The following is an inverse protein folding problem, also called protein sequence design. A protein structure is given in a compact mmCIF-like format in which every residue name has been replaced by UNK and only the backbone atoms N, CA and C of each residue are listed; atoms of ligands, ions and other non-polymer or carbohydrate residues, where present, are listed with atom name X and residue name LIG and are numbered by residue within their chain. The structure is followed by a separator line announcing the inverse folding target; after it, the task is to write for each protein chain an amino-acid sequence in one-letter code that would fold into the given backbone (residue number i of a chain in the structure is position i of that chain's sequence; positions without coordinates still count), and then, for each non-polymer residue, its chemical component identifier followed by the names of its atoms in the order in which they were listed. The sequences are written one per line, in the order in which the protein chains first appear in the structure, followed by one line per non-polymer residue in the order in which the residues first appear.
data_IF_388052939637
#
_entry.id   IF_388052939637
#
_cell.length_a   1.000
_cell.length_b   1.000
_cell.length_c   1.000
_cell.angle_alpha   90.00
_cell.angle_beta   90.00
_cell.angle_gamma   90.00
#
_symmetry.space_group_name_H-M   'P 1'
#
loop_
_entity.id
_entity.type
_entity.pdbx_description
1 polymer ?
#
# COMPACT_ATOMS: atom_id res chain seq x y z
N UNK A 1 5.30 -2.29 -20.20
CA UNK A 1 6.41 -1.99 -21.22
C UNK A 1 6.16 -3.95 -21.89
N UNK A 2 7.46 -4.32 -22.13
CA UNK A 2 6.77 -6.12 -22.83
C UNK A 2 7.57 -7.06 -22.07
N UNK A 3 7.46 -8.43 -22.12
CA UNK A 3 8.06 -9.25 -21.75
C UNK A 3 8.33 -9.78 -22.75
N UNK A 4 9.35 -10.13 -23.74
CA UNK A 4 9.04 -11.50 -24.45
C UNK A 4 9.96 -12.97 -23.97
N UNK A 5 9.56 -13.89 -24.53
CA UNK A 5 9.64 -15.34 -24.35
C UNK A 5 9.61 -15.76 -25.76
N UNK A 6 10.61 -16.93 -25.33
CA UNK A 6 11.35 -17.67 -26.57
C UNK A 6 12.43 -17.88 -26.78
N UNK A 7 13.45 -18.24 -28.16
CA UNK A 7 12.50 -18.43 -28.92
C UNK A 7 12.07 -20.07 -28.87
N UNK A 8 11.07 -20.22 -29.36
CA UNK A 8 10.47 -21.89 -29.92
C UNK A 8 11.17 -22.20 -30.31
N UNK A 9 10.95 -23.59 -30.88
CA UNK A 9 11.74 -24.44 -31.74
C UNK A 9 11.78 -24.22 -32.88
N UNK A 10 10.84 -23.49 -33.74
CA UNK A 10 10.65 -22.62 -35.21
C UNK A 10 11.22 -21.40 -35.17
N UNK A 11 12.05 -21.06 -33.78
CA UNK A 11 12.76 -19.27 -33.67
C UNK A 11 12.13 -18.51 -33.51
N UNK A 12 9.89 -18.60 -32.93
CA UNK A 12 9.18 -17.57 -33.10
C UNK A 12 9.30 -17.03 -31.58
N UNK A 13 9.01 -15.62 -31.22
CA UNK A 13 8.98 -14.90 -30.01
C UNK A 13 7.92 -14.88 -29.48
N UNK A 14 7.40 -14.74 -28.41
CA UNK A 14 5.86 -14.05 -27.68
C UNK A 14 6.13 -12.80 -27.56
N UNK A 15 5.74 -12.20 -27.40
CA UNK A 15 5.64 -10.67 -26.61
C UNK A 15 4.25 -10.42 -25.84
N UNK A 16 4.61 -9.95 -24.26
CA UNK A 16 2.93 -9.97 -23.65
C UNK A 16 3.56 -8.78 -23.00
N UNK A 17 2.54 -7.55 -23.07
CA UNK A 17 2.72 -5.77 -23.03
C UNK A 17 2.18 -6.33 -21.31
N UNK A 18 2.87 -5.35 -20.13
CA UNK A 18 2.98 -5.20 -18.72
C UNK A 18 1.90 -4.45 -18.69
N UNK A 19 1.59 -5.07 -17.23
CA UNK A 19 -0.09 -4.03 -17.36
C UNK A 19 0.44 -3.24 -15.87
N UNK A 20 -0.45 -2.31 -15.12
CA UNK A 20 -0.32 -1.76 -14.54
C UNK A 20 -1.55 -1.72 -12.99
N UNK A 21 -1.38 -1.28 -11.88
CA UNK A 21 -2.52 -1.14 -10.92
C UNK A 21 -2.07 0.49 -10.02
N UNK A 22 -2.87 1.37 -10.30
CA UNK A 22 -2.96 2.36 -9.31
C UNK A 22 -3.28 1.79 -8.25
N UNK A 23 -3.57 2.27 -7.08
CA UNK A 23 -4.04 2.47 -6.09
C UNK A 23 -4.22 3.55 -5.44
N UNK A 24 -5.03 4.06 -5.13
CA UNK A 24 -6.11 5.54 -4.41
C UNK A 24 -6.61 4.92 -3.05
N UNK A 25 -5.83 5.84 -1.90
CA UNK A 25 -6.24 5.60 -0.57
C UNK A 25 -6.75 6.72 -0.43
N UNK A 26 -8.17 6.68 0.49
CA UNK A 26 -8.51 8.05 1.33
C UNK A 26 -8.79 7.65 2.56
N UNK A 27 -8.95 8.71 3.52
CA UNK A 27 -9.61 8.31 4.79
C UNK A 27 -11.36 8.36 4.74
N UNK A 28 -11.98 7.56 5.35
CA UNK A 28 -13.34 7.68 5.13
C UNK A 28 -14.30 8.55 5.74
N UNK A 29 -13.87 9.65 6.24
CA UNK A 29 -14.33 10.20 7.50
C UNK A 29 -14.77 11.83 6.13
N UNK A 30 -13.60 11.89 5.63
CA UNK A 30 -12.83 13.69 4.95
C UNK A 30 -13.08 13.10 3.54
N UNK A 31 -12.49 12.35 3.12
CA UNK A 31 -12.07 12.19 2.07
C UNK A 31 -10.43 12.26 1.47
N UNK A 32 -9.91 12.90 2.63
CA UNK A 32 -8.72 13.05 2.52
C UNK A 32 -7.98 12.03 1.64
N UNK A 33 -6.40 12.40 1.09
CA UNK A 33 -5.37 11.66 0.69
C UNK A 33 -4.83 11.01 1.92
N UNK A 34 -4.56 9.45 2.46
CA UNK A 34 -3.95 8.64 3.26
C UNK A 34 -2.47 8.66 2.88
N UNK A 35 -1.47 9.13 2.93
CA UNK A 35 0.15 9.32 2.71
C UNK A 35 0.63 7.94 4.08
N UNK A 36 1.37 7.64 3.44
CA UNK A 36 2.15 6.45 3.78
C UNK A 36 1.51 5.08 4.21
N UNK A 37 -0.28 4.95 3.91
CA UNK A 37 -0.70 3.68 3.71
C UNK A 37 0.71 2.31 3.07
N UNK A 38 0.64 1.30 3.82
CA UNK A 38 1.62 0.14 3.22
C UNK A 38 0.55 -0.36 2.56
N UNK A 39 0.75 -0.91 1.20
CA UNK A 39 0.40 -1.33 0.39
C UNK A 39 1.03 -2.67 -0.03
N UNK A 40 0.97 -3.99 0.47
CA UNK A 40 1.20 -4.90 0.07
C UNK A 40 0.50 -5.80 -1.15
N UNK A 41 1.15 -6.01 -2.71
CA UNK A 41 0.90 -6.79 -3.12
C UNK A 41 1.41 -7.90 -4.05
N UNK A 42 0.33 -9.24 -3.59
CA UNK A 42 0.82 -10.45 -4.03
C UNK A 42 0.36 -10.83 -5.41
N UNK A 43 0.53 -12.06 -5.63
CA UNK A 43 0.29 -12.20 -7.05
C UNK A 43 1.16 -13.26 -8.20
N UNK A 44 0.26 -13.29 -9.37
CA UNK A 44 1.24 -14.08 -10.21
C UNK A 44 2.40 -15.39 -10.12
N UNK A 45 3.29 -15.50 -11.20
CA UNK A 45 4.21 -16.84 -10.68
C UNK A 45 4.86 -16.46 -9.33
N UNK A 46 4.80 -15.30 -9.08
CA UNK A 46 5.59 -14.72 -7.51
C UNK A 46 5.93 -13.69 -7.19
N UNK A 47 5.10 -12.94 -7.62
CA UNK A 47 5.21 -11.47 -7.65
C UNK A 47 5.05 -11.06 -6.04
N UNK A 48 5.64 -10.19 -5.83
CA UNK A 48 5.71 -9.44 -4.23
C UNK A 48 6.34 -8.47 -3.66
N UNK A 49 5.55 -6.89 -3.79
CA UNK A 49 5.92 -5.92 -3.57
C UNK A 49 5.17 -5.22 -2.49
N UNK A 50 5.70 -4.45 -1.17
CA UNK A 50 5.26 -3.42 -0.35
C UNK A 50 5.82 -2.57 -0.81
N UNK A 51 4.70 -1.30 -1.05
CA UNK A 51 4.98 0.18 -0.83
C UNK A 51 3.99 1.21 -0.10
N UNK A 52 4.53 2.43 0.07
CA UNK A 52 3.71 3.38 0.32
C UNK A 52 2.98 4.81 -0.09
N UNK A 53 1.47 4.59 -0.29
CA UNK A 53 1.07 5.73 -0.64
C UNK A 53 1.65 7.39 -0.85
N UNK A 54 1.93 7.94 -1.51
CA UNK A 54 2.86 9.18 -1.83
C UNK A 54 1.72 10.69 -1.10
N UNK A 55 2.21 11.76 -0.80
CA UNK A 55 1.20 12.43 -0.24
C UNK A 55 -0.30 12.91 -0.85
N UNK A 56 -0.56 12.32 -1.44
CA UNK A 56 -1.51 12.14 -2.48
C UNK A 56 -2.31 11.43 -2.47
N UNK A 57 -1.91 10.78 -1.75
CA UNK A 57 -2.73 9.11 -1.06
C UNK A 57 -2.38 7.68 -2.56
N UNK A 58 -1.94 8.13 -3.27
CA UNK A 58 -1.73 7.18 -4.35
C UNK A 58 -0.51 6.57 -4.74
N UNK A 59 -0.58 5.18 -5.38
CA UNK A 59 0.94 4.95 -5.25
C UNK A 59 0.64 3.67 -7.03
N UNK A 60 1.40 3.31 -7.32
CA UNK A 60 1.30 2.97 -8.75
C UNK A 60 2.28 1.66 -8.84
N UNK A 61 1.71 0.28 -8.68
CA UNK A 61 2.34 -0.92 -9.32
C UNK A 61 2.66 -1.18 -10.42
N UNK A 62 3.72 -0.91 -11.18
CA UNK A 62 4.34 -1.20 -12.52
C UNK A 62 4.47 -2.15 -12.82
N UNK A 63 4.49 -2.37 -13.85
CA UNK A 63 5.51 -3.56 -14.79
C UNK A 63 4.83 -5.21 -14.36
N UNK A 64 3.07 -5.14 -14.29
CA UNK A 64 2.88 -6.71 -13.39
C UNK A 64 2.40 -7.59 -15.38
N UNK A 65 2.48 -8.70 -14.67
CA UNK A 65 2.43 -9.47 -15.96
C UNK A 65 0.96 -10.10 -15.85
N UNK A 66 0.47 -10.37 -16.60
CA UNK A 66 -1.12 -10.67 -16.60
C UNK A 66 -1.80 -12.12 -15.47
N UNK A 67 -2.41 -11.44 -14.53
CA UNK A 67 -2.73 -12.66 -13.42
C UNK A 67 -3.74 -12.03 -12.47
N UNK A 68 -4.26 -12.78 -11.77
CA UNK A 68 -4.99 -12.75 -10.03
C UNK A 68 -3.62 -12.00 -8.92
N UNK A 69 -3.97 -10.92 -8.41
CA UNK A 69 -3.14 -10.44 -7.53
C UNK A 69 -4.32 -9.82 -6.23
N UNK A 70 -3.47 -10.25 -5.24
CA UNK A 70 -3.76 -10.03 -4.03
C UNK A 70 -3.17 -9.03 -3.18
N UNK A 71 -4.13 -7.44 -2.66
CA UNK A 71 -4.14 -6.14 -2.23
C UNK A 71 -4.30 -6.18 -0.99
N UNK A 72 -3.22 -5.77 -0.31
CA UNK A 72 -3.72 -5.56 1.61
C UNK A 72 -3.08 -4.03 1.73
N UNK A 73 -3.83 -3.78 1.76
CA UNK A 73 -3.70 -2.10 2.94
C UNK A 73 -3.46 -2.29 4.35
N UNK A 74 -2.49 -1.80 4.84
CA UNK A 74 -2.13 -1.32 6.06
C UNK A 74 -1.46 -0.15 7.05
N UNK A 75 -1.54 0.19 8.10
CA UNK A 75 -1.69 1.64 8.26
C UNK A 75 -1.93 1.45 9.86
N UNK A 76 -0.93 2.02 10.65
CA UNK A 76 -1.08 2.26 12.00
C UNK A 76 -2.29 3.17 12.03
N UNK A 77 -3.44 3.09 13.26
CA UNK A 77 -4.25 3.41 13.83
C UNK A 77 -5.64 3.65 12.99
N UNK A 78 -5.14 2.81 11.69
CA UNK A 78 -6.73 2.68 10.63
C UNK A 78 -6.89 1.71 10.28
N UNK A 79 -8.28 1.32 10.07
CA UNK A 79 -8.84 -0.07 9.87
C UNK A 79 -9.22 0.17 8.56
N UNK A 80 -9.13 -0.77 7.45
CA UNK A 80 -9.63 -0.54 5.96
C UNK A 80 -10.54 -1.46 5.59
N UNK A 81 -11.46 -1.26 4.98
CA UNK A 81 -12.69 -2.16 4.32
C UNK A 81 -12.73 -1.85 2.62
N UNK A 82 -12.50 -3.22 2.21
CA UNK A 82 -12.50 -4.46 2.37
C UNK A 82 -10.81 -4.55 3.21
N UNK A 83 -10.58 -5.20 3.87
CA UNK A 83 -9.07 -4.87 4.60
C UNK A 83 -8.14 -5.69 3.52
N UNK A 84 -8.75 -6.44 2.40
CA UNK A 84 -7.68 -6.89 0.88
C UNK A 84 -8.73 -6.85 0.20
N UNK A 85 -7.97 -6.86 -1.26
CA UNK A 85 -8.55 -6.95 -2.29
C UNK A 85 -8.15 -7.99 -3.47
N UNK A 86 -8.64 -8.81 -4.14
CA UNK A 86 -8.31 -9.67 -5.22
C UNK A 86 -8.69 -8.46 -6.63
N UNK A 87 -7.45 -8.31 -7.20
CA UNK A 87 -7.34 -7.73 -8.57
C UNK A 87 -6.89 -8.31 -9.78
N UNK A 88 -8.50 -9.33 -10.57
CA UNK A 88 -7.24 -9.24 -12.04
C UNK A 88 -6.89 -8.73 -12.56
N UNK A 89 -6.03 -8.89 -13.49
CA UNK A 89 -4.82 -8.08 -14.27
C UNK A 89 -4.95 -8.85 -15.23
N UNK A 90 -5.03 -7.79 -16.32
CA UNK A 90 -5.00 -8.57 -17.92
C UNK A 90 -4.19 -7.72 -18.65
N UNK A 91 -3.70 -8.59 -19.92
CA UNK A 91 -2.33 -7.78 -20.36
C UNK A 91 -2.81 -6.81 -20.93
N UNK A 92 -1.73 -5.97 -20.63
CA UNK A 92 -1.27 -3.97 -20.83
C UNK A 92 -2.23 -3.20 -20.27
N UNK A 93 -3.15 -4.09 -19.40
CA UNK A 93 -4.29 -3.19 -18.61
C UNK A 93 -4.01 -2.22 -17.42
N UNK A 94 -4.56 -0.67 -17.50
CA UNK A 94 -4.29 0.46 -16.51
C UNK A 94 -5.37 -0.32 -15.49
N UNK A 95 -5.29 -0.93 -14.31
CA UNK A 95 -6.23 -0.80 -13.31
C UNK A 95 -5.90 -0.18 -12.19
N UNK A 96 -7.44 0.59 -12.17
CA UNK A 96 -7.40 1.94 -10.76
C UNK A 96 -8.80 0.93 -9.80
N UNK A 97 -7.49 0.93 -8.06
CA UNK A 97 -8.51 0.73 -7.17
C UNK A 97 -8.14 2.01 -6.29
N UNK A 98 -9.99 2.10 -5.82
CA UNK A 98 -9.93 3.07 -4.61
C UNK A 98 -10.17 1.87 -3.52
N UNK A 99 -9.07 2.47 -2.15
CA UNK A 99 -9.56 2.01 -0.72
C UNK A 99 -9.83 2.91 0.10
N UNK A 100 -10.39 2.80 0.94
CA UNK A 100 -10.65 3.44 1.83
C UNK A 100 -10.43 2.89 3.50
N UNK A 101 -9.80 3.81 4.45
CA UNK A 101 -9.21 3.64 5.52
C UNK A 101 -10.08 4.65 6.31
N UNK A 102 -10.33 3.72 7.81
CA UNK A 102 -11.36 4.57 8.83
C UNK A 102 -9.59 4.90 10.13
N UNK A 103 -9.84 5.74 10.62
CA UNK A 103 -8.97 6.11 12.06
C UNK A 103 -9.79 5.43 12.99
N UNK A 104 -9.54 4.58 13.42
CA UNK A 104 -9.97 3.80 15.19
C UNK A 104 -8.98 3.66 15.97
N UNK A 105 -8.24 4.82 15.94
CA UNK A 105 -6.54 4.81 16.96
C UNK A 105 -6.21 5.72 17.24
N UNK A 106 -5.60 5.90 18.30
CA UNK A 106 -4.47 7.55 18.08
C UNK A 106 -3.52 7.33 19.08
N UNK A 107 -2.26 7.67 18.65
CA UNK A 107 -1.11 6.91 19.14
C UNK A 107 -0.54 8.41 19.84
N UNK A 108 0.39 8.61 21.00
CA UNK A 108 0.82 9.83 21.68
C UNK A 108 2.13 9.46 21.54
N UNK A 109 3.03 10.16 21.12
CA UNK A 109 4.69 10.14 21.11
C UNK A 109 5.40 11.55 21.78
N UNK A 110 6.45 11.80 22.67
CA UNK A 110 6.77 12.17 23.62
C UNK A 110 8.07 12.30 24.11
N UNK A 111 8.51 13.25 25.03
CA UNK A 111 9.32 13.12 26.05
C UNK A 111 9.33 13.47 26.87
N UNK A 112 9.73 13.02 28.48
CA UNK A 112 9.57 13.79 30.00
C UNK A 112 10.66 14.41 30.52
N UNK A 113 11.16 15.25 30.37
CA UNK A 113 12.46 15.74 30.61
C UNK A 113 11.92 16.97 31.95
N UNK A 114 13.31 16.88 32.73
CA UNK A 114 13.35 18.36 33.97
C UNK A 114 13.04 19.56 33.35
N UNK A 115 13.14 20.47 34.72
CA UNK A 115 13.36 21.48 34.34
C UNK A 115 14.35 22.35 33.35
N UNK A 116 16.06 21.35 33.85
CA UNK A 116 17.09 21.23 33.18
C UNK A 116 17.11 21.08 31.86
N UNK A 117 16.09 20.46 31.75
CA UNK A 117 16.26 19.89 30.00
C UNK A 117 16.76 18.17 30.17
N UNK A 118 17.08 17.97 31.16
CA UNK A 118 17.78 16.74 31.45
C UNK A 118 16.78 15.13 31.44
N UNK A 119 16.89 14.37 30.20
CA UNK A 119 15.76 13.34 30.68
C UNK A 119 15.62 12.80 32.19
N UNK A 120 14.03 12.84 32.36
CA UNK A 120 13.30 12.38 33.88
C UNK A 120 13.28 11.14 33.88
N UNK A 121 14.19 10.05 34.53
CA UNK A 121 13.38 8.59 34.25
C UNK A 121 12.49 8.08 35.40
N UNK A 122 11.37 7.06 35.30
CA UNK A 122 10.63 6.30 36.01
C UNK A 122 9.53 7.45 36.30
N UNK A 123 9.31 8.30 35.32
CA UNK A 123 7.84 8.75 35.55
C UNK A 123 6.88 7.94 34.94
N UNK A 124 5.33 8.41 35.33
CA UNK A 124 4.41 7.57 35.12
C UNK A 124 3.52 8.83 34.21
N UNK A 125 3.36 8.32 33.34
CA UNK A 125 2.38 9.35 32.20
C UNK A 125 1.14 8.37 31.82
N UNK A 126 0.15 8.84 32.08
CA UNK A 126 -1.57 8.51 32.03
C UNK A 126 -2.05 9.43 30.85
N UNK A 127 -2.53 8.99 29.80
CA UNK A 127 -3.09 9.22 28.86
C UNK A 127 -4.73 9.48 29.07
N UNK A 128 -4.99 10.88 29.42
CA UNK A 128 -6.64 10.69 29.49
C UNK A 128 -7.37 11.23 28.46
N UNK A 129 -8.37 10.65 27.78
CA UNK A 129 -9.35 10.65 26.46
C UNK A 129 -9.95 11.83 27.18
N UNK A 130 -10.43 12.54 26.06
CA UNK A 130 -11.73 13.58 26.35
C UNK A 130 -12.94 13.01 25.99
#
# INVERSE_FOLDING_TARGET
GYVLTGPNNKGEFSAHKLAEVIVTVRDKADGQPLQGVLLSLSGGENYRRNSQTAADGTMAFLSLSPSEYYLRPMMKEYRFDPPSKMIAVQEGATVKVLLSGERVAYSVLGSVTSLSGDPEPGVVVEGVGL
#
